data_IF_322766260987
#
_entry.id   IF_322766260987
#
_cell.length_a   1.000
_cell.length_b   1.000
_cell.length_c   1.000
_cell.angle_alpha   90.00
_cell.angle_beta   90.00
_cell.angle_gamma   90.00
#
_symmetry.space_group_name_H-M   'P 1'
#
loop_
_entity.id
_entity.type
_entity.pdbx_description
1 polymer ?
#
# COMPACT_ATOMS: atom_id res chain seq x y z
N UNK A 1 -38.59 -41.04 6.67
CA UNK A 1 -37.57 -39.91 6.28
C UNK A 1 -38.07 -38.42 6.23
N UNK A 2 -39.81 -38.30 6.40
CA UNK A 2 -40.38 -36.75 6.50
C UNK A 2 -39.94 -36.40 8.00
N UNK A 3 -39.86 -37.35 9.03
CA UNK A 3 -39.59 -36.83 10.09
C UNK A 3 -38.22 -36.11 10.50
N UNK A 4 -37.14 -36.33 9.69
CA UNK A 4 -36.07 -35.99 10.06
C UNK A 4 -36.01 -34.60 9.37
N UNK A 5 -36.39 -34.57 8.14
CA UNK A 5 -36.70 -33.03 7.50
C UNK A 5 -37.63 -32.08 8.25
N UNK A 6 -39.02 -32.29 9.20
CA UNK A 6 -39.45 -31.39 9.56
C UNK A 6 -38.09 -31.05 11.06
N UNK A 7 -37.65 -32.15 11.78
CA UNK A 7 -36.66 -31.58 12.65
C UNK A 7 -35.78 -30.86 12.44
N UNK A 8 -35.28 -30.81 11.22
CA UNK A 8 -34.41 -30.03 10.50
C UNK A 8 -34.62 -28.77 10.00
N UNK A 9 -35.86 -28.75 9.87
CA UNK A 9 -36.69 -27.48 9.36
C UNK A 9 -37.02 -26.36 10.80
N UNK A 10 -37.46 -27.29 11.99
CA UNK A 10 -37.78 -26.47 13.16
C UNK A 10 -35.92 -25.75 13.53
N UNK A 11 -35.07 -26.74 13.83
CA UNK A 11 -34.03 -26.39 14.45
C UNK A 11 -33.41 -25.04 13.42
N UNK A 12 -33.45 -25.32 12.03
CA UNK A 12 -33.53 -24.10 10.97
C UNK A 12 -33.98 -22.79 11.48
N UNK A 13 -35.23 -23.02 11.23
CA UNK A 13 -35.98 -21.95 11.98
C UNK A 13 -35.15 -21.08 13.26
N UNK A 14 -35.11 -22.46 14.43
CA UNK A 14 -34.90 -21.03 15.49
C UNK A 14 -33.86 -20.74 15.06
N UNK A 15 -32.78 -21.34 14.99
CA UNK A 15 -31.20 -20.58 14.78
C UNK A 15 -31.42 -19.46 14.13
N UNK A 16 -32.92 -19.28 12.85
CA UNK A 16 -32.81 -18.09 12.28
C UNK A 16 -33.61 -16.98 13.03
N UNK A 17 -34.33 -17.76 13.70
CA UNK A 17 -35.17 -16.37 14.96
C UNK A 17 -34.49 -16.52 16.13
N UNK A 18 -33.00 -16.62 16.62
CA UNK A 18 -32.16 -15.97 17.80
C UNK A 18 -32.24 -14.79 17.58
N UNK A 19 -32.44 -14.46 18.53
CA UNK A 19 -32.20 -12.71 18.86
C UNK A 19 -31.13 -12.87 18.61
N UNK A 20 -30.73 -11.38 17.85
CA UNK A 20 -29.84 -10.95 17.47
C UNK A 20 -29.01 -10.67 18.77
N UNK A 21 -27.38 -11.02 18.58
CA UNK A 21 -26.37 -10.70 20.20
C UNK A 21 -26.35 -9.06 20.27
N UNK A 22 -26.52 -8.56 21.23
CA UNK A 22 -26.22 -7.13 21.21
C UNK A 22 -25.44 -6.60 20.39
N UNK A 23 -25.15 -5.88 19.50
CA UNK A 23 -24.54 -5.25 18.76
C UNK A 23 -24.22 -3.78 19.27
N UNK A 24 -22.71 -3.13 19.02
CA UNK A 24 -22.19 -1.93 19.22
C UNK A 24 -22.38 -1.62 17.63
N UNK A 25 -22.81 -0.59 17.21
CA UNK A 25 -22.89 -0.11 15.56
C UNK A 25 -22.08 1.28 15.73
N UNK A 26 -21.02 1.53 15.01
CA UNK A 26 -20.32 2.32 14.94
C UNK A 26 -20.11 2.51 12.90
N UNK A 27 -19.90 3.81 12.96
CA UNK A 27 -19.70 4.27 11.36
C UNK A 27 -18.39 3.74 11.11
N UNK A 28 -18.47 3.39 9.98
CA UNK A 28 -17.49 3.34 8.71
C UNK A 28 -16.60 4.09 8.60
N UNK A 29 -14.81 3.97 8.87
CA UNK A 29 -14.13 5.35 8.24
C UNK A 29 -14.05 5.27 6.76
N UNK A 30 -14.40 6.37 6.66
CA UNK A 30 -14.25 6.70 5.31
C UNK A 30 -13.04 6.82 4.87
N UNK A 31 -11.33 6.53 5.30
CA UNK A 31 -10.56 5.77 5.16
C UNK A 31 -10.40 4.38 4.10
N UNK A 32 -11.22 3.59 5.22
CA UNK A 32 -10.79 2.20 4.83
C UNK A 32 -11.52 1.81 3.32
N UNK A 33 -12.54 2.97 3.26
CA UNK A 33 -13.16 2.73 1.79
C UNK A 33 -11.93 3.00 0.66
N UNK A 34 -11.13 3.70 0.82
CA UNK A 34 -10.05 3.48 -0.25
C UNK A 34 -9.09 2.29 0.31
N UNK A 35 -8.46 1.49 1.22
CA UNK A 35 -8.16 0.79 1.22
C UNK A 35 -8.96 -0.38 0.55
N UNK A 36 -10.55 -0.57 0.12
CA UNK A 36 -10.98 -1.86 0.15
C UNK A 36 -11.11 -1.52 -1.49
N UNK A 37 -11.15 -0.09 -2.06
CA UNK A 37 -10.75 -0.02 -3.24
C UNK A 37 -9.63 -0.15 -4.09
N UNK A 38 -8.26 0.10 -3.21
CA UNK A 38 -6.81 -0.82 -3.57
C UNK A 38 -6.55 -2.36 -3.29
N UNK A 39 -7.66 -2.89 -2.37
CA UNK A 39 -7.80 -4.26 -2.64
C UNK A 39 -8.63 -4.73 -3.34
N UNK A 40 -9.52 -4.14 -4.07
CA UNK A 40 -10.56 -4.48 -5.47
C UNK A 40 -9.59 -4.54 -6.62
N UNK A 41 -8.49 -3.72 -6.67
CA UNK A 41 -8.14 -3.54 -8.18
C UNK A 41 -7.00 -4.68 -7.83
N UNK A 42 -6.31 -4.60 -6.70
CA UNK A 42 -5.06 -6.17 -6.17
C UNK A 42 -5.46 -7.12 -6.49
N UNK A 43 -7.02 -7.24 -6.63
CA UNK A 43 -7.35 -8.93 -6.72
C UNK A 43 -7.81 -8.48 -8.82
N UNK A 44 -7.56 -8.32 -9.50
CA UNK A 44 -7.67 -8.08 -10.35
C UNK A 44 -6.07 -8.30 -10.84
N UNK A 45 -4.97 -8.52 -10.09
CA UNK A 45 -3.75 -8.68 -11.33
C UNK A 45 -3.25 -10.11 -10.47
N UNK A 46 -2.63 -10.96 -11.67
CA UNK A 46 -2.17 -11.87 -11.06
C UNK A 46 -0.82 -12.09 -10.46
N UNK A 47 -1.33 -12.80 -9.21
CA UNK A 47 -0.15 -12.67 -8.43
C UNK A 47 0.63 -13.93 -7.94
N UNK A 48 2.04 -13.67 -8.24
CA UNK A 48 2.98 -15.10 -7.50
C UNK A 48 3.40 -14.08 -6.05
N UNK A 49 3.89 -15.44 -5.19
CA UNK A 49 4.16 -15.07 -4.01
C UNK A 49 5.34 -15.77 -4.19
N UNK A 50 6.46 -14.91 -3.23
CA UNK A 50 7.51 -15.45 -2.94
C UNK A 50 8.07 -15.19 -1.57
N UNK A 51 8.38 -16.24 -0.65
CA UNK A 51 8.55 -16.51 0.60
C UNK A 51 10.68 -16.42 0.75
N UNK A 52 10.66 -15.39 1.69
CA UNK A 52 12.35 -15.65 1.48
C UNK A 52 12.74 -15.06 3.14
N UNK A 53 13.51 -15.98 3.78
CA UNK A 53 14.25 -15.68 4.90
C UNK A 53 15.41 -14.73 4.56
N UNK A 54 15.97 -13.95 5.71
CA UNK A 54 17.42 -13.08 5.49
C UNK A 54 17.94 -13.08 6.27
N UNK A 55 19.24 -12.87 6.72
CA UNK A 55 19.97 -12.88 8.13
C UNK A 55 20.03 -11.00 7.83
N UNK A 56 19.74 -10.71 9.22
CA UNK A 56 19.66 -9.28 9.11
C UNK A 56 21.09 -8.46 10.08
N UNK A 57 22.06 -9.48 10.68
CA UNK A 57 22.73 -9.06 11.52
C UNK A 57 23.85 -8.16 11.21
N UNK A 58 23.94 -8.71 9.86
CA UNK A 58 25.07 -8.05 9.05
C UNK A 58 24.86 -6.77 8.91
N UNK A 59 23.81 -6.83 8.11
CA UNK A 59 23.20 -5.36 7.67
C UNK A 59 22.86 -4.48 8.84
N UNK A 60 22.43 -4.57 9.90
CA UNK A 60 22.50 -3.96 11.15
C UNK A 60 23.87 -3.46 11.58
N UNK A 61 24.71 -4.16 11.55
CA UNK A 61 25.90 -3.66 12.68
C UNK A 61 26.78 -2.91 11.42
N UNK A 62 26.55 -3.03 9.69
CA UNK A 62 26.85 -1.99 8.95
C UNK A 62 26.15 -0.67 9.14
N UNK A 63 25.23 -0.85 9.32
CA UNK A 63 24.35 0.37 9.15
C UNK A 63 24.35 1.59 10.82
N UNK A 64 25.01 0.53 11.86
CA UNK A 64 25.77 1.47 13.40
C UNK A 64 26.85 1.89 12.80
N UNK A 65 27.83 1.03 12.35
CA UNK A 65 29.04 1.49 12.17
C UNK A 65 29.08 2.58 11.10
N UNK A 66 28.41 2.67 10.06
CA UNK A 66 28.19 3.80 9.36
C UNK A 66 27.80 5.02 10.32
N UNK A 67 26.66 4.71 10.77
CA UNK A 67 26.35 5.83 11.72
C UNK A 67 27.21 6.43 12.71
N UNK A 68 28.14 5.89 13.09
CA UNK A 68 29.16 6.10 14.18
C UNK A 68 30.50 6.92 13.29
N UNK A 69 30.34 6.57 11.93
CA UNK A 69 32.04 7.02 11.42
C UNK A 69 31.17 8.48 10.67
N UNK A 70 30.08 8.41 10.19
CA UNK A 70 29.70 9.62 9.11
C UNK A 70 28.72 10.34 9.96
N UNK A 71 27.82 10.17 11.29
CA UNK A 71 27.20 10.38 12.04
C UNK A 71 25.66 10.62 11.42
N UNK A 72 25.51 9.88 9.83
CA UNK A 72 24.14 9.57 9.27
C UNK A 72 23.34 8.38 9.40
N UNK A 73 21.98 9.18 10.16
CA UNK A 73 20.84 7.63 10.46
C UNK A 73 20.19 7.17 9.09
N UNK A 74 20.88 6.35 8.82
CA UNK A 74 20.24 4.90 7.77
C UNK A 74 19.27 4.06 8.96
N UNK A 75 17.99 4.02 8.20
CA UNK A 75 16.83 3.09 8.72
C UNK A 75 16.96 1.85 8.29
N UNK A 76 16.70 0.90 8.58
CA UNK A 76 16.83 -0.37 8.00
C UNK A 76 15.73 -0.53 6.99
N UNK A 77 14.64 0.22 7.04
CA UNK A 77 13.62 0.20 5.73
C UNK A 77 13.90 0.84 4.65
N UNK A 78 14.66 2.23 4.98
CA UNK A 78 15.78 2.99 3.85
C UNK A 78 16.63 1.84 3.24
N UNK A 79 17.27 0.88 3.72
CA UNK A 79 18.36 -0.04 3.62
C UNK A 79 17.13 -1.04 2.52
N UNK A 80 16.30 -1.52 2.37
CA UNK A 80 15.36 -2.28 2.07
C UNK A 80 14.70 -1.89 0.99
N UNK A 81 14.29 -0.36 1.07
CA UNK A 81 14.01 0.43 -0.38
C UNK A 81 14.73 0.59 -1.36
N UNK A 82 16.12 0.92 -0.88
CA UNK A 82 17.56 1.17 -1.83
C UNK A 82 17.58 -0.14 -2.26
N UNK A 83 17.77 -1.56 -1.83
CA UNK A 83 17.77 -2.83 -2.12
C UNK A 83 16.83 -3.30 -3.44
N UNK A 84 15.63 -2.87 -2.79
CA UNK A 84 14.76 -2.92 -3.85
C UNK A 84 14.75 -2.13 -5.10
N UNK A 85 14.85 -1.01 -4.99
CA UNK A 85 15.06 -0.22 -6.18
C UNK A 85 16.48 -0.49 -7.17
N UNK A 86 17.42 -1.08 -6.29
CA UNK A 86 18.37 -1.32 -7.29
C UNK A 86 18.20 -2.57 -7.88
N UNK A 87 17.78 -3.76 -7.30
CA UNK A 87 17.24 -5.04 -7.74
C UNK A 87 15.99 -4.61 -8.97
N UNK A 88 14.73 -3.61 -8.78
CA UNK A 88 14.39 -3.28 -9.66
C UNK A 88 14.90 -3.02 -11.37
N UNK A 89 16.13 -1.69 -10.49
CA UNK A 89 17.12 -0.86 -11.79
C UNK A 89 17.31 -1.93 -12.88
N UNK A 90 18.03 -3.40 -12.59
CA UNK A 90 18.90 -3.86 -12.89
C UNK A 90 17.74 -4.78 -13.85
N UNK A 91 16.27 -4.59 -13.68
CA UNK A 91 15.61 -5.42 -14.38
C UNK A 91 14.07 -4.41 -14.85
N UNK A 92 14.28 -3.41 -15.37
CA UNK A 92 13.50 -2.24 -14.94
C UNK A 92 11.68 -3.24 -15.51
N UNK A 93 11.97 -4.44 -16.78
CA UNK A 93 11.06 -4.74 -17.06
C UNK A 93 9.85 -5.53 -16.03
N UNK A 94 10.21 -6.01 -14.36
CA UNK A 94 9.96 -6.43 -13.57
C UNK A 94 8.47 -4.91 -13.40
N UNK A 95 9.06 -4.07 -13.33
CA UNK A 95 8.17 -2.37 -13.24
C UNK A 95 7.08 -2.09 -14.53
N UNK A 96 7.11 -3.24 -15.32
CA UNK A 96 6.04 -3.01 -16.89
C UNK A 96 4.70 -2.96 -16.49
N UNK A 97 4.09 -2.01 -17.48
CA UNK A 97 2.73 -1.87 -17.61
C UNK A 97 2.06 -2.38 -18.90
N UNK A 98 1.60 -3.32 -18.90
CA UNK A 98 0.77 -3.23 -20.20
C UNK A 98 -0.39 -2.18 -20.34
N UNK A 99 -0.50 -1.51 -21.54
CA UNK A 99 -1.08 -0.75 -22.46
C UNK A 99 -1.79 -1.61 -23.06
N UNK A 100 -3.01 -1.42 -23.44
CA UNK A 100 -3.98 -2.30 -24.67
C UNK A 100 -3.92 -4.23 -24.57
N UNK A 101 -3.37 -4.31 -25.67
CA UNK A 101 -3.55 -5.79 -25.91
C UNK A 101 -1.98 -5.70 -26.20
N UNK A 102 -1.07 -4.58 -26.78
CA UNK A 102 0.26 -4.63 -27.96
C UNK A 102 0.96 -3.86 -27.23
N UNK A 103 0.87 -2.80 -26.32
CA UNK A 103 1.92 -2.29 -25.71
C UNK A 103 2.81 -2.36 -24.77
N UNK A 104 3.94 -2.34 -23.93
CA UNK A 104 4.32 -2.34 -22.61
C UNK A 104 5.33 -0.95 -22.37
N UNK A 105 4.98 -0.43 -21.33
CA UNK A 105 5.17 0.46 -20.84
C UNK A 105 6.64 0.03 -19.69
N UNK A 106 7.57 0.70 -19.76
CA UNK A 106 8.63 0.48 -19.13
C UNK A 106 9.05 1.67 -18.46
N UNK A 107 8.88 2.10 -17.30
CA UNK A 107 9.61 3.21 -16.82
C UNK A 107 10.74 2.93 -16.29
N UNK A 108 12.08 4.31 -16.86
CA UNK A 108 13.73 4.49 -16.25
C UNK A 108 13.53 4.46 -14.78
N UNK A 109 12.77 5.37 -14.15
CA UNK A 109 12.89 5.45 -12.72
C UNK A 109 11.96 4.57 -11.44
N UNK A 110 12.29 4.45 -10.87
CA UNK A 110 11.70 3.20 -9.81
C UNK A 110 11.16 4.15 -8.72
N UNK A 111 9.83 4.20 -8.50
CA UNK A 111 9.02 4.88 -7.63
C UNK A 111 8.33 3.92 -6.82
N UNK A 112 8.85 3.88 -5.35
CA UNK A 112 8.84 3.49 -4.28
C UNK A 112 7.31 3.52 -3.56
N UNK A 113 6.02 3.24 -3.79
CA UNK A 113 5.51 2.58 -2.67
C UNK A 113 5.58 2.30 -1.35
N UNK A 114 5.71 3.21 -0.18
CA UNK A 114 6.40 2.77 1.13
C UNK A 114 4.98 3.05 2.27
N UNK A 115 4.61 1.86 3.12
CA UNK A 115 3.66 1.99 3.89
C UNK A 115 4.82 2.64 5.23
N UNK A 116 4.25 3.42 5.54
CA UNK A 116 4.32 4.45 6.88
C UNK A 116 3.15 3.99 7.91
N UNK A 117 4.06 4.39 9.22
CA UNK A 117 2.88 4.08 10.30
C UNK A 117 2.58 5.86 10.80
N UNK A 118 1.46 6.85 10.52
CA UNK A 118 1.24 8.26 10.82
C UNK A 118 0.01 7.65 12.22
N UNK A 119 0.17 9.03 13.02
CA UNK A 119 -1.10 9.33 13.65
C UNK A 119 -2.02 10.06 12.99
N UNK A 120 -3.25 9.74 13.29
CA UNK A 120 -4.62 10.51 12.38
C UNK A 120 -5.49 10.50 13.14
N UNK A 121 -6.09 11.34 14.16
CA UNK A 121 -7.61 12.02 14.48
C UNK A 121 -7.04 10.91 15.99
N UNK A 122 -5.67 10.82 16.61
CA UNK A 122 -5.64 10.08 18.17
C UNK A 122 -5.37 8.42 17.54
N UNK A 123 -5.45 7.76 16.08
CA UNK A 123 -5.48 6.65 16.24
C UNK A 123 -4.00 6.16 14.89
N UNK A 124 -3.61 5.46 15.18
CA UNK A 124 -2.49 4.90 14.22
C UNK A 124 -2.74 4.12 13.17
N UNK A 125 -2.58 4.49 11.89
CA UNK A 125 -2.62 4.64 10.70
C UNK A 125 -2.18 4.05 9.94
N UNK A 126 -1.81 2.81 8.80
CA UNK A 126 -0.86 3.14 7.60
C UNK A 126 -1.34 3.94 6.50
N UNK A 127 -0.05 4.80 6.10
CA UNK A 127 -0.44 5.56 5.09
C UNK A 127 0.54 5.63 4.10
N UNK A 128 0.61 5.43 2.80
CA UNK A 128 1.12 5.37 1.50
C UNK A 128 2.33 6.61 1.49
N UNK A 129 3.24 6.29 1.73
CA UNK A 129 4.29 6.87 0.96
C UNK A 129 5.04 6.69 0.10
N UNK A 130 5.19 8.05 -1.37
CA UNK A 130 5.80 7.61 -2.72
C UNK A 130 7.18 8.41 -2.30
N UNK A 131 8.22 7.46 -2.67
CA UNK A 131 9.59 7.60 -2.68
C UNK A 131 9.55 7.34 -3.70
N UNK A 132 9.86 8.57 -4.94
CA UNK A 132 10.41 9.40 -5.86
C UNK A 132 11.76 8.97 -6.79
N UNK A 133 11.85 8.17 -7.44
CA UNK A 133 13.55 7.75 -8.24
C UNK A 133 14.66 6.93 -7.13
N UNK A 134 14.15 6.22 -6.55
CA UNK A 134 14.53 5.83 -5.40
C UNK A 134 15.83 4.92 -6.19
N UNK A 135 15.67 4.49 -7.18
CA UNK A 135 17.18 4.15 -7.76
C UNK A 135 18.00 5.05 -7.62
N UNK A 136 17.96 6.41 -8.20
CA UNK A 136 19.11 7.69 -8.37
C UNK A 136 19.37 8.29 -6.92
N UNK A 137 18.54 7.58 -5.98
CA UNK A 137 18.82 8.07 -4.43
C UNK A 137 19.42 7.23 -3.44
N UNK A 138 20.27 7.97 -2.81
CA UNK A 138 21.28 7.15 -2.14
C UNK A 138 20.85 6.49 -0.36
N UNK A 139 21.24 5.82 0.12
CA UNK A 139 20.27 5.12 1.24
C UNK A 139 20.02 6.17 2.33
N UNK A 140 20.83 7.18 2.52
CA UNK A 140 20.47 8.36 3.53
C UNK A 140 19.47 9.07 3.28
N UNK A 141 18.85 9.38 2.19
CA UNK A 141 18.15 10.00 1.51
C UNK A 141 16.82 9.76 1.44
N UNK A 142 17.42 8.63 1.24
CA UNK A 142 15.51 7.56 1.40
C UNK A 142 15.30 7.11 2.89
N UNK A 143 16.19 7.27 3.33
CA UNK A 143 15.74 7.25 5.06
C UNK A 143 15.32 7.94 5.70
N UNK A 144 15.97 9.30 5.16
CA UNK A 144 15.51 11.06 5.65
C UNK A 144 13.88 11.32 5.11
N UNK A 145 13.93 10.88 3.70
CA UNK A 145 12.46 10.92 3.27
C UNK A 145 11.34 10.34 4.07
N UNK A 146 11.64 9.11 4.56
CA UNK A 146 10.54 8.10 4.85
C UNK A 146 10.48 8.52 6.75
N UNK A 147 11.60 8.98 7.43
CA UNK A 147 11.67 9.62 8.47
C UNK A 147 10.35 11.31 8.45
N UNK A 148 10.61 11.86 7.69
CA UNK A 148 10.18 13.01 7.66
C UNK A 148 8.67 12.74 7.19
N UNK A 149 8.66 11.80 6.00
CA UNK A 149 7.33 11.70 6.29
C UNK A 149 6.48 10.81 7.08
N UNK A 150 7.19 9.95 8.09
CA UNK A 150 6.53 9.60 9.22
C UNK A 150 5.53 10.98 10.80
N UNK A 151 6.56 11.62 10.71
CA UNK A 151 7.12 12.89 11.65
C UNK A 151 6.02 13.99 10.98
N UNK A 152 5.44 14.13 9.69
CA UNK A 152 4.87 14.95 8.62
C UNK A 152 3.10 14.58 9.49
N UNK A 153 2.38 16.02 9.53
CA UNK A 153 0.75 15.46 10.12
C UNK A 153 0.25 15.01 8.25
N UNK A 154 -1.06 14.71 8.26
CA UNK A 154 -1.39 14.31 7.24
C UNK A 154 -2.33 15.58 6.85
N UNK A 155 -1.43 15.37 5.42
CA UNK A 155 -1.82 17.19 4.60
C UNK A 155 -0.61 17.51 4.29
N UNK A 156 0.20 17.67 4.79
CA UNK A 156 1.68 18.18 4.70
C UNK A 156 2.53 17.31 3.47
N UNK A 157 2.83 16.61 3.03
CA UNK A 157 3.34 16.30 2.47
C UNK A 157 2.95 15.63 1.11
N UNK A 158 3.45 16.46 0.67
CA UNK A 158 3.62 15.93 -1.14
C UNK A 158 1.88 16.66 -2.20
N UNK A 159 2.18 16.65 -3.42
CA UNK A 159 1.25 17.21 -4.07
C UNK A 159 -0.63 16.57 -4.47
N UNK A 160 -0.46 15.55 -3.35
CA UNK A 160 -1.57 14.76 -3.15
C UNK A 160 -2.94 15.00 -2.13
N UNK A 161 -2.17 15.77 -1.69
CA UNK A 161 -3.15 15.85 -0.28
C UNK A 161 -4.61 16.56 -0.45
N UNK A 162 -4.61 17.46 -1.12
CA UNK A 162 -5.75 18.58 -1.44
C UNK A 162 -7.06 17.15 -2.64
N UNK A 163 -6.03 16.71 -3.32
CA UNK A 163 -6.51 15.36 -4.23
C UNK A 163 -7.01 14.06 -3.55
N UNK A 164 -6.14 13.79 -2.39
CA UNK A 164 -6.87 13.03 -1.53
C UNK A 164 -7.69 13.01 -0.94
N UNK A 165 -7.89 14.49 -0.53
CA UNK A 165 -9.05 15.08 0.36
C UNK A 165 -10.72 14.93 -0.73
N UNK A 166 -10.45 15.34 -1.70
CA UNK A 166 -11.10 15.28 -2.67
C UNK A 166 -11.93 13.72 -3.21
N UNK A 167 -10.74 13.10 -3.26
CA UNK A 167 -10.99 11.56 -3.51
C UNK A 167 -11.71 10.83 -2.30
N UNK A 168 -11.57 11.30 -1.25
CA UNK A 168 -11.96 10.32 -0.12
C UNK A 168 -13.43 10.87 0.15
N UNK A 169 -13.49 12.19 0.07
CA UNK A 169 -14.88 13.13 -0.02
C UNK A 169 -16.20 12.30 -1.66
N UNK A 170 -15.05 11.65 -2.49
CA UNK A 170 -16.19 11.04 -3.57
C UNK A 170 -17.13 9.40 -3.52
N UNK A 171 -18.43 9.84 -3.49
CA UNK A 171 -19.17 8.79 -3.98
C UNK A 171 -18.22 7.71 -4.50
N UNK A 172 -18.45 6.14 -4.29
CA UNK A 172 -18.29 5.08 -4.79
C UNK A 172 -18.48 5.00 -5.97
N UNK A 173 -19.28 5.26 -6.68
CA UNK A 173 -19.56 4.91 -8.23
C UNK A 173 -18.34 5.78 -8.89
N UNK A 174 -18.09 7.07 -8.61
CA UNK A 174 -16.83 8.13 -8.80
C UNK A 174 -15.80 7.88 -8.63
N UNK A 175 -15.52 7.27 -7.35
CA UNK A 175 -14.24 6.51 -7.45
C UNK A 175 -14.09 5.43 -8.51
N UNK A 176 -15.03 4.43 -8.47
CA UNK A 176 -14.69 3.71 -9.93
C UNK A 176 -14.55 4.03 -11.25
N UNK A 177 -14.95 5.27 -11.29
CA UNK A 177 -14.45 5.88 -12.50
C UNK A 177 -13.07 6.27 -12.82
N UNK A 178 -12.18 7.27 -11.75
CA UNK A 178 -11.43 7.32 -11.58
C UNK A 178 -10.07 6.53 -11.66
N UNK A 179 -10.31 5.03 -10.84
CA UNK A 179 -9.72 3.76 -10.89
C UNK A 179 -9.90 3.23 -12.28
N UNK A 180 -10.50 3.39 -13.17
CA UNK A 180 -11.02 3.11 -14.72
C UNK A 180 -10.20 3.96 -15.30
N UNK A 181 -10.16 5.13 -15.37
CA UNK A 181 -9.11 6.16 -15.76
C UNK A 181 -7.60 5.65 -15.46
N UNK A 182 -7.26 5.71 -14.54
CA UNK A 182 -6.21 5.35 -14.16
C UNK A 182 -5.57 4.30 -14.66
N UNK A 183 -6.28 2.74 -14.87
CA UNK A 183 -5.68 1.86 -15.49
C UNK A 183 -5.76 2.33 -17.23
N UNK A 184 -5.98 3.30 -17.65
CA UNK A 184 -5.86 3.31 -18.93
C UNK A 184 -4.89 3.94 -19.23
N UNK A 185 -3.89 4.73 -18.10
CA UNK A 185 -2.80 6.00 -18.25
C UNK A 185 -1.75 5.38 -17.27
N UNK A 186 -0.97 4.47 -17.31
CA UNK A 186 0.11 3.83 -16.72
C UNK A 186 0.56 5.13 -16.49
N UNK A 187 1.24 6.05 -16.62
CA UNK A 187 2.02 7.37 -15.49
C UNK A 187 0.89 8.15 -14.75
N UNK A 188 -0.66 8.17 -15.51
CA UNK A 188 -1.08 8.72 -14.01
C UNK A 188 -0.93 7.32 -13.05
N UNK A 189 -0.99 6.40 -13.09
CA UNK A 189 -1.06 5.23 -12.18
C UNK A 189 0.50 5.51 -11.19
N UNK A 190 1.30 5.85 -12.03
CA UNK A 190 3.01 5.76 -11.46
C UNK A 190 3.01 7.10 -10.74
N UNK A 191 2.58 8.08 -10.98
CA UNK A 191 2.17 8.96 -10.69
C UNK A 191 1.46 8.86 -8.88
N UNK A 192 0.32 8.74 -8.99
CA UNK A 192 -0.66 8.28 -8.05
C UNK A 192 0.14 7.56 -6.79
N UNK A 193 0.39 5.98 -7.70
CA UNK A 193 0.81 4.43 -6.57
C UNK A 193 1.74 4.49 -6.75
N UNK A 194 2.46 4.63 -7.84
CA UNK A 194 4.07 4.21 -7.68
C UNK A 194 4.40 2.55 -8.36
N UNK A 195 5.53 2.87 -8.56
CA UNK A 195 5.64 1.31 -9.48
C UNK A 195 5.96 0.05 -8.98
N UNK A 196 6.36 0.12 -7.03
CA UNK A 196 6.90 -1.18 -6.31
C UNK A 196 6.21 -0.50 -5.03
N UNK A 197 5.70 -2.07 -4.86
CA UNK A 197 5.99 -1.30 -2.86
C UNK A 197 6.01 -2.74 -2.14
N UNK A 198 6.59 -1.47 -0.95
CA UNK A 198 7.41 -2.16 0.06
C UNK A 198 6.72 -1.98 1.64
N UNK A 199 6.00 -2.77 2.11
CA UNK A 199 5.07 -3.07 3.47
C UNK A 199 5.81 -3.67 4.20
#
# INVERSE_FOLDING_TARGET
MANNLSKAFSQLITLVMQKPSAATHRPYPKLRNFILDIMREGRRKNVINLLMEAELAPIRNHIELHARQHGEHITLTGFICKAFADAVDEDRSVQAYRQGKSKLIIFDEVDLAVMVEREVDGHIMPVTQIVRSANLKNIGTISQELRQAKAAAIGDTGPLNALDKVFFALPTVLRKVVWAVMRWDPQLFKQLVGTVGVT
#
